data_IF_534998450277
#
_entry.id   IF_534998450277
#
_cell.length_a   1.000
_cell.length_b   1.000
_cell.length_c   1.000
_cell.angle_alpha   90.00
_cell.angle_beta   90.00
_cell.angle_gamma   90.00
#
_symmetry.space_group_name_H-M   'P 1'
#
loop_
_entity.id
_entity.type
_entity.pdbx_description
1 polymer ?
#
# COMPACT_ATOMS: atom_id res chain seq x y z
N UNK A 1 3.38 -1.56 -7.71
CA UNK A 1 3.41 -2.84 -7.00
C UNK A 1 4.67 -4.19 -7.98
N UNK A 2 4.08 -4.07 -8.35
CA UNK A 2 5.12 -5.18 -9.07
C UNK A 2 6.78 -4.80 -9.15
N UNK A 3 6.74 -3.07 -9.40
CA UNK A 3 8.21 -2.95 -9.30
C UNK A 3 8.77 -2.82 -7.97
N UNK A 4 7.96 -2.88 -6.69
CA UNK A 4 8.75 -2.72 -5.67
C UNK A 4 8.78 -1.63 -4.68
N UNK A 5 8.45 -0.63 -5.46
CA UNK A 5 7.95 0.97 -5.14
C UNK A 5 7.09 0.86 -4.33
N UNK A 6 6.01 0.09 -3.67
CA UNK A 6 5.42 -0.14 -2.53
C UNK A 6 6.13 -1.29 -1.70
N UNK A 7 6.49 -1.08 -0.79
CA UNK A 7 7.26 -2.08 0.08
C UNK A 7 6.25 -3.23 1.04
N UNK A 8 6.83 -4.83 1.50
CA UNK A 8 6.36 -5.44 1.67
C UNK A 8 5.31 -4.98 2.99
N UNK A 9 5.85 -4.09 3.49
CA UNK A 9 5.42 -4.03 5.13
C UNK A 9 4.06 -3.13 4.70
N UNK A 10 4.21 -2.17 3.84
CA UNK A 10 3.35 -1.75 3.38
C UNK A 10 1.56 -1.65 3.09
N UNK A 11 1.96 -3.69 2.39
CA UNK A 11 0.97 -4.33 2.40
C UNK A 11 0.43 -5.31 3.23
N UNK A 12 -0.85 -5.19 3.86
CA UNK A 12 -1.37 -5.99 5.27
C UNK A 12 -2.77 -7.01 4.58
N UNK A 13 -3.25 -7.93 5.17
CA UNK A 13 -4.08 -8.50 4.53
C UNK A 13 -5.03 -9.03 6.20
N UNK A 14 -6.47 -9.43 6.03
CA UNK A 14 -6.81 -9.91 7.33
C UNK A 14 -6.57 -11.25 7.85
N UNK A 15 -5.73 -11.71 7.14
CA UNK A 15 -5.45 -13.26 6.98
C UNK A 15 -4.43 -14.07 6.05
N UNK A 16 -3.93 -14.68 5.93
CA UNK A 16 -3.32 -16.00 5.27
C UNK A 16 -3.13 -17.49 5.43
N UNK A 17 -3.54 -17.85 4.27
CA UNK A 17 -3.89 -19.01 4.35
C UNK A 17 -1.86 -19.87 4.78
N UNK A 18 -1.13 -19.88 4.19
CA UNK A 18 0.30 -20.09 4.91
C UNK A 18 0.81 -18.69 4.75
N UNK A 19 1.77 -18.16 5.74
CA UNK A 19 2.78 -17.00 6.30
C UNK A 19 3.79 -17.04 5.33
N UNK A 20 4.69 -18.25 5.48
CA UNK A 20 5.61 -18.15 4.78
C UNK A 20 5.05 -18.60 2.56
N UNK A 21 4.27 -18.41 2.50
CA UNK A 21 3.62 -18.92 0.56
C UNK A 21 3.00 -18.15 0.31
N UNK A 22 2.17 -17.71 1.53
CA UNK A 22 0.94 -16.85 0.74
C UNK A 22 0.44 -15.78 1.55
N UNK A 23 1.26 -15.20 2.01
CA UNK A 23 1.39 -13.45 2.77
C UNK A 23 1.04 -12.75 1.70
N UNK A 24 0.02 -11.66 2.41
CA UNK A 24 0.22 -10.33 1.92
C UNK A 24 1.62 -9.70 0.81
N UNK A 25 2.26 -9.80 1.01
CA UNK A 25 3.32 -9.46 -0.12
C UNK A 25 3.25 -10.24 -1.05
N UNK A 26 2.82 -10.99 -1.20
CA UNK A 26 2.60 -12.66 -2.55
C UNK A 26 1.61 -11.53 -3.53
N UNK A 27 0.83 -10.38 -3.25
CA UNK A 27 0.08 -10.15 -3.97
C UNK A 27 0.35 -9.53 -5.12
N UNK A 28 1.68 -8.97 -5.19
CA UNK A 28 2.02 -8.24 -6.42
C UNK A 28 1.12 -8.59 -7.69
N UNK A 29 0.99 -7.83 -8.94
CA UNK A 29 0.68 -8.73 -9.94
C UNK A 29 2.22 -8.95 -10.68
N UNK A 30 1.98 -10.40 -11.56
CA UNK A 30 2.90 -10.54 -11.70
C UNK A 30 4.25 -11.77 -11.05
N UNK A 31 3.56 -11.34 -9.79
CA UNK A 31 5.15 -12.44 -9.12
C UNK A 31 5.23 -13.42 -9.60
N UNK A 32 6.61 -14.04 -9.61
CA UNK A 32 7.14 -15.26 -10.21
C UNK A 32 7.74 -15.41 -9.16
N UNK A 33 7.49 -16.43 -8.35
CA UNK A 33 8.92 -16.93 -7.21
C UNK A 33 9.68 -18.08 -7.80
N UNK A 34 11.04 -17.50 -8.24
CA UNK A 34 11.89 -17.93 -8.59
C UNK A 34 12.42 -19.20 -7.18
N UNK A 35 11.90 -20.72 -7.50
CA UNK A 35 12.20 -22.07 -6.86
C UNK A 35 10.69 -22.46 -6.34
N UNK A 36 11.06 -23.61 -5.77
CA UNK A 36 9.56 -24.56 -5.34
C UNK A 36 8.61 -24.32 -4.02
N UNK A 37 8.20 -22.47 -4.67
CA UNK A 37 7.45 -21.74 -3.59
C UNK A 37 5.73 -22.12 -4.17
N UNK A 38 5.21 -22.49 -3.39
CA UNK A 38 3.96 -23.24 -3.82
C UNK A 38 3.07 -22.37 -4.32
N UNK A 39 3.19 -21.22 -3.81
CA UNK A 39 1.57 -19.56 -4.30
C UNK A 39 2.30 -18.68 -4.27
N UNK A 40 2.24 -18.27 -5.41
CA UNK A 40 2.69 -16.90 -6.57
C UNK A 40 1.54 -15.46 -6.22
N UNK A 41 0.83 -15.70 -5.28
CA UNK A 41 -0.38 -14.46 -4.86
C UNK A 41 -0.53 -14.99 -3.38
N UNK A 42 -1.25 -13.77 -3.14
CA UNK A 42 -1.50 -13.92 -1.64
C UNK A 42 -3.04 -14.27 -1.46
N UNK A 43 -2.77 -15.27 -0.43
CA UNK A 43 -3.89 -16.28 -0.82
C UNK A 43 -4.70 -16.06 0.94
N UNK A 44 -6.21 -15.53 0.89
CA UNK A 44 -6.71 -15.65 2.33
C UNK A 44 -6.61 -16.89 3.22
N UNK A 45 -6.63 -16.56 4.48
CA UNK A 45 -7.09 -18.32 5.88
C UNK A 45 -8.42 -18.66 4.62
N UNK A 46 -8.77 -20.33 4.84
CA UNK A 46 -9.49 -21.41 4.69
C UNK A 46 -11.23 -20.43 5.19
N UNK A 47 -11.26 -20.07 6.49
CA UNK A 47 -12.01 -19.66 7.39
C UNK A 47 -12.56 -18.29 7.46
N UNK A 48 -11.43 -17.26 6.72
CA UNK A 48 -12.46 -15.85 6.55
C UNK A 48 -13.03 -15.42 5.86
N UNK A 49 -14.43 -14.91 6.41
CA UNK A 49 -14.91 -15.02 5.15
C UNK A 49 -15.74 -13.40 5.17
N UNK A 50 -15.19 -12.78 5.55
CA UNK A 50 -14.53 -11.40 4.84
C UNK A 50 -13.26 -11.25 4.92
N UNK A 51 -12.35 -11.58 3.93
CA UNK A 51 -11.19 -11.18 4.22
C UNK A 51 -10.59 -9.77 3.46
N UNK A 52 -9.54 -9.39 3.62
CA UNK A 52 -9.09 -8.17 3.18
C UNK A 52 -7.53 -8.18 2.95
N UNK A 53 -7.43 -7.33 1.71
CA UNK A 53 -5.92 -6.64 1.47
C UNK A 53 -5.80 -5.45 1.32
N UNK A 54 -5.28 -5.05 2.16
CA UNK A 54 -5.09 -3.35 2.56
C UNK A 54 -3.57 -2.76 1.89
N UNK A 55 -3.60 -1.95 1.08
CA UNK A 55 -2.52 -1.07 0.23
C UNK A 55 -2.50 0.36 1.44
N UNK A 56 -0.88 0.49 2.00
CA UNK A 56 -0.75 1.92 2.67
C UNK A 56 0.40 2.46 1.66
N UNK A 57 -0.43 3.70 1.16
CA UNK A 57 0.88 4.36 -0.02
C UNK A 57 1.97 5.66 0.48
N UNK A 58 1.68 5.63 1.86
CA UNK A 58 2.57 6.10 2.96
C UNK A 58 1.94 7.50 3.10
N UNK A 59 1.69 8.29 1.83
CA UNK A 59 1.06 9.16 1.63
C UNK A 59 -0.53 9.40 0.59
N UNK A 60 -1.50 10.46 0.29
CA UNK A 60 -1.84 10.11 -0.21
C UNK A 60 -2.03 10.31 -2.10
N UNK A 61 -2.54 9.36 -2.48
CA UNK A 61 -2.46 9.22 -3.80
C UNK A 61 -3.70 9.62 -4.73
N UNK A 62 -3.58 9.79 -5.70
CA UNK A 62 -4.76 9.84 -7.02
C UNK A 62 -4.47 8.44 -7.91
N UNK A 63 -5.47 7.07 -7.91
CA UNK A 63 -5.33 6.04 -8.05
C UNK A 63 -6.41 6.18 -9.26
N UNK A 64 -6.28 5.79 -10.72
CA UNK A 64 -6.72 5.64 -11.90
C UNK A 64 -7.27 4.32 -12.59
N UNK A 65 -6.54 3.94 -12.20
CA UNK A 65 -6.80 2.04 -12.47
C UNK A 65 -6.35 0.98 -11.63
N UNK A 66 -6.95 0.11 -11.59
CA UNK A 66 -6.48 -1.40 -10.73
C UNK A 66 -6.43 -2.70 -11.59
N UNK A 67 -5.35 -3.41 -11.39
CA UNK A 67 -5.14 -4.19 -12.39
C UNK A 67 -5.06 -5.70 -11.30
N UNK A 68 -6.37 -6.71 -11.67
CA UNK A 68 -6.22 -7.97 -10.79
C UNK A 68 -5.91 -9.06 -11.84
N UNK A 69 -5.02 -10.22 -10.67
CA UNK A 69 -4.52 -11.43 -11.35
C UNK A 69 -4.79 -12.47 -10.42
N UNK A 70 -5.48 -13.74 -11.40
CA UNK A 70 -5.41 -14.76 -10.41
C UNK A 70 -4.26 -15.86 -10.07
N UNK A 71 -4.30 -16.70 -9.29
CA UNK A 71 -3.05 -17.85 -9.37
C UNK A 71 -3.49 -19.03 -10.39
N UNK A 72 -2.70 -19.59 -11.27
CA UNK A 72 -2.91 -20.05 -12.48
C UNK A 72 -2.80 -21.32 -12.03
N UNK A 73 -1.65 -21.71 -11.61
CA UNK A 73 -1.22 -22.94 -11.16
C UNK A 73 -1.89 -23.94 -10.61
N UNK A 74 -2.99 -22.83 -9.22
CA UNK A 74 -4.19 -23.41 -8.60
C UNK A 74 -5.43 -23.65 -9.03
N UNK A 75 -5.59 -22.83 -10.42
CA UNK A 75 -6.89 -22.25 -10.41
C UNK A 75 -7.62 -21.63 -9.48
N UNK A 76 -7.13 -20.66 -8.75
CA UNK A 76 -7.74 -20.23 -7.62
C UNK A 76 -7.71 -18.78 -7.95
N UNK A 77 -9.03 -17.94 -8.16
CA UNK A 77 -8.96 -16.66 -8.20
C UNK A 77 -10.02 -15.88 -7.55
N UNK A 78 -10.04 -14.28 -7.44
CA UNK A 78 -11.07 -13.70 -6.79
C UNK A 78 -12.32 -13.30 -7.96
N UNK A 79 -13.44 -13.46 -8.05
CA UNK A 79 -14.24 -12.86 -9.06
C UNK A 79 -15.11 -11.79 -8.90
N UNK A 80 -15.03 -11.59 -7.98
CA UNK A 80 -15.74 -10.12 -7.41
C UNK A 80 -15.26 -9.58 -6.44
N UNK A 81 -15.13 -8.38 -6.28
CA UNK A 81 -14.61 -7.40 -5.14
C UNK A 81 -14.89 -6.16 -4.27
N UNK A 82 -14.87 -5.64 -3.30
CA UNK A 82 -15.86 -4.41 -3.20
C UNK A 82 -14.08 -3.58 -2.45
N UNK A 83 -14.34 -2.41 -2.95
CA UNK A 83 -12.78 -1.18 -2.38
C UNK A 83 -13.39 -0.88 -1.12
N UNK A 84 -12.58 -0.34 -0.13
CA UNK A 84 -12.83 0.45 1.13
C UNK A 84 -11.71 1.67 1.28
N UNK A 85 -12.10 3.13 1.27
CA UNK A 85 -11.29 4.18 1.23
C UNK A 85 -12.43 4.93 1.61
N UNK A 86 -11.29 5.75 2.73
CA UNK A 86 -12.14 6.62 3.62
C UNK A 86 -14.00 6.55 4.04
N UNK A 87 -14.71 6.64 3.16
CA UNK A 87 -16.50 6.13 3.05
C UNK A 87 -17.19 5.62 1.51
N UNK A 88 -17.63 4.52 1.97
CA UNK A 88 -18.34 3.67 1.21
C UNK A 88 -17.99 3.04 -0.25
N UNK A 89 -18.36 1.62 -0.23
CA UNK A 89 -17.87 0.86 -1.12
C UNK A 89 -18.60 0.51 -2.45
N UNK A 90 -18.52 1.13 -3.96
CA UNK A 90 -18.74 0.29 -4.70
C UNK A 90 -17.99 -0.88 -5.09
N UNK A 91 -18.51 -2.08 -5.61
CA UNK A 91 -18.48 -3.31 -5.96
C UNK A 91 -18.13 -3.11 -7.40
N UNK A 92 -16.93 -4.03 -7.70
CA UNK A 92 -16.23 -4.33 -9.06
C UNK A 92 -15.90 -5.86 -9.41
N UNK A 93 -16.06 -6.01 -10.32
CA UNK A 93 -15.75 -7.28 -10.70
C UNK A 93 -14.27 -7.54 -10.88
N UNK A 94 -13.88 -8.87 -10.93
CA UNK A 94 -12.06 -9.07 -10.78
C UNK A 94 -12.27 -9.68 -11.89
N UNK A 95 -11.85 -11.11 -11.63
CA UNK A 95 -11.00 -12.38 -12.68
C UNK A 95 -12.37 -13.34 -12.96
N UNK A 96 -12.48 -13.22 -14.40
CA UNK A 96 -13.14 -13.77 -14.86
C UNK A 96 -12.66 -15.47 -15.35
N UNK A 97 -11.46 -15.28 -15.40
CA UNK A 97 -10.57 -16.31 -15.46
C UNK A 97 -9.30 -16.43 -14.90
N UNK A 98 -8.22 -17.44 -14.87
CA UNK A 98 -6.72 -17.95 -14.08
C UNK A 98 -5.63 -16.61 -14.59
N UNK A 99 -5.82 -16.21 -15.59
CA UNK A 99 -4.64 -16.14 -16.31
C UNK A 99 -4.31 -14.66 -16.75
N UNK A 100 -5.89 -14.26 -17.13
CA UNK A 100 -5.97 -12.96 -17.94
C UNK A 100 -5.61 -11.88 -16.53
N UNK A 101 -5.07 -10.83 -16.80
CA UNK A 101 -4.92 -9.39 -15.84
C UNK A 101 -6.28 -8.80 -16.57
N UNK A 102 -6.92 -8.47 -15.32
CA UNK A 102 -8.15 -7.69 -15.34
C UNK A 102 -7.71 -6.56 -15.08
N UNK A 103 -8.32 -5.21 -16.00
CA UNK A 103 -7.99 -3.88 -15.54
C UNK A 103 -9.45 -3.39 -15.32
N UNK A 104 -9.40 -2.62 -14.42
CA UNK A 104 -10.59 -1.70 -13.94
C UNK A 104 -10.28 -0.15 -13.86
N UNK A 105 -10.17 0.43 -14.67
CA UNK A 105 -10.47 1.96 -14.64
C UNK A 105 -11.43 2.43 -13.43
N UNK A 106 -10.77 3.54 -13.17
CA UNK A 106 -12.23 4.41 -12.27
C UNK A 106 -12.03 5.76 -12.53
N UNK A 107 -13.54 5.51 -12.34
CA UNK A 107 -14.15 7.11 -13.01
C UNK A 107 -15.56 7.62 -11.66
N UNK A 108 -15.38 7.99 -11.20
CA UNK A 108 -14.43 8.99 -10.85
C UNK A 108 -12.90 8.29 -10.20
N UNK A 109 -11.96 8.83 -10.45
CA UNK A 109 -10.92 8.25 -9.55
C UNK A 109 -10.84 8.46 -8.28
N UNK A 110 -10.12 7.49 -7.59
CA UNK A 110 -10.02 7.43 -6.31
C UNK A 110 -8.91 8.07 -5.30
N UNK A 111 -9.21 9.02 -4.41
CA UNK A 111 -8.59 10.03 -3.73
C UNK A 111 -8.03 8.77 -2.32
N UNK A 112 -6.40 8.46 -1.78
CA UNK A 112 -6.40 8.30 -0.86
C UNK A 112 -5.42 7.93 -0.67
N UNK A 113 -4.67 7.73 0.69
CA UNK A 113 -3.39 7.12 1.34
C UNK A 113 -3.63 5.27 1.90
N UNK A 114 -4.54 4.45 1.96
CA UNK A 114 -4.85 3.46 2.08
C UNK A 114 -6.20 3.11 1.50
N UNK A 115 -6.35 1.77 0.91
CA UNK A 115 -7.16 1.30 0.11
C UNK A 115 -7.17 0.13 0.53
N UNK A 116 -8.84 -0.54 0.56
CA UNK A 116 -8.79 -1.86 1.13
C UNK A 116 -9.24 -2.52 -0.53
N UNK A 117 -8.99 -3.52 -0.98
CA UNK A 117 -9.76 -4.78 -1.45
C UNK A 117 -10.64 -5.71 -0.72
N UNK A 118 -11.59 -6.35 -0.74
CA UNK A 118 -12.72 -6.81 -0.06
C UNK A 118 -13.15 -7.80 -1.37
N UNK A 119 -12.47 -8.85 -1.33
CA UNK A 119 -12.89 -10.12 -2.03
C UNK A 119 -14.50 -10.45 -1.52
N UNK A 120 -15.27 -10.57 -2.50
CA UNK A 120 -16.65 -10.91 -2.51
C UNK A 120 -17.37 -12.25 -2.69
N UNK A 121 -16.29 -12.45 -4.02
CA UNK A 121 -16.60 -14.05 -4.71
C UNK A 121 -15.32 -14.68 -5.30
N UNK A 122 -15.26 -15.63 -5.17
CA UNK A 122 -14.24 -16.37 -5.81
C UNK A 122 -14.33 -18.00 -6.29
N UNK A 123 -12.88 -18.71 -6.85
CA UNK A 123 -13.28 -19.78 -7.57
C UNK A 123 -11.84 -20.46 -7.15
N UNK A 124 -11.93 -21.60 -6.30
CA UNK A 124 -10.95 -22.43 -5.47
C UNK A 124 -10.79 -21.56 -4.30
N UNK A 125 -9.03 -21.33 -3.86
CA UNK A 125 -9.04 -20.46 -2.40
C UNK A 125 -9.19 -18.93 -3.26
N UNK A 126 -9.59 -18.40 -2.04
CA UNK A 126 -9.56 -16.28 -2.48
C UNK A 126 -8.06 -15.91 -2.30
N UNK A 127 -7.87 -16.03 -3.72
CA UNK A 127 -6.50 -15.51 -4.48
C UNK A 127 -6.53 -14.61 -4.78
N UNK A 128 -5.41 -13.50 -5.12
CA UNK A 128 -5.01 -12.33 -5.64
C UNK A 128 -4.01 -11.92 -5.87
N UNK A 129 -3.59 -11.50 -7.11
CA UNK A 129 -2.46 -10.33 -7.47
C UNK A 129 -3.04 -9.28 -7.78
N UNK A 130 -2.36 -7.98 -7.40
CA UNK A 130 -2.90 -6.84 -7.88
C UNK A 130 -1.81 -5.65 -8.59
N UNK A 131 -1.82 -4.42 -8.92
CA UNK A 131 -1.38 -3.39 -9.00
C UNK A 131 -2.15 -2.28 -9.20
N UNK A 132 -1.61 -1.35 -8.81
CA UNK A 132 -2.61 0.15 -8.69
C UNK A 132 -1.58 1.04 -9.44
N UNK A 133 -2.81 1.91 -10.53
CA UNK A 133 -2.03 2.60 -11.14
C UNK A 133 -2.34 3.95 -10.90
N UNK A 134 -1.63 4.86 -10.61
CA UNK A 134 -2.30 6.24 -10.80
C UNK A 134 -0.58 6.84 -10.18
N UNK A 135 -0.95 8.56 -9.50
CA UNK A 135 0.00 9.42 -9.25
C UNK A 135 0.37 10.03 -7.82
N UNK A 136 1.52 9.97 -7.11
CA UNK A 136 1.58 10.24 -5.77
C UNK A 136 0.70 12.09 -5.79
N UNK A 137 0.35 12.53 -4.72
CA UNK A 137 0.32 14.08 -4.40
C UNK A 137 1.84 14.28 -4.14
N UNK A 138 2.63 14.42 -5.11
CA UNK A 138 3.74 15.51 -4.49
C UNK A 138 3.31 16.68 -3.96
N UNK A 139 4.05 17.24 -3.25
CA UNK A 139 3.61 18.43 -2.34
C UNK A 139 5.07 19.05 -3.75
N UNK A 140 4.61 19.84 -4.87
CA UNK A 140 4.98 19.69 -5.98
C UNK A 140 6.06 21.12 -5.83
N UNK A 141 5.97 21.95 -4.98
CA UNK A 141 6.64 23.12 -4.31
C UNK A 141 6.60 22.89 -2.62
N UNK A 142 7.70 21.89 -1.95
CA UNK A 142 7.91 22.10 -0.95
C UNK A 142 8.56 23.31 -0.18
N UNK A 143 7.98 24.14 0.15
CA UNK A 143 8.24 25.25 0.79
C UNK A 143 8.63 24.93 2.07
N UNK A 144 10.06 25.98 2.51
CA UNK A 144 10.26 25.28 3.92
C UNK A 144 9.95 25.77 4.55
N UNK A 145 9.16 25.01 6.04
CA UNK A 145 8.76 25.33 6.62
C UNK A 145 9.64 26.47 7.72
N UNK A 146 10.82 26.87 7.94
CA UNK A 146 11.45 27.72 8.70
C UNK A 146 12.25 27.24 9.61
N UNK A 147 12.26 26.15 10.13
CA UNK A 147 13.80 25.97 10.49
C UNK A 147 14.80 26.53 10.39
N UNK A 148 15.00 26.51 9.09
CA UNK A 148 16.35 26.79 8.78
C UNK A 148 16.42 28.93 8.62
N UNK A 149 15.80 29.31 8.26
CA UNK A 149 15.24 30.38 8.03
C UNK A 149 14.71 31.50 9.52
N UNK A 150 14.42 30.95 10.52
CA UNK A 150 14.01 31.18 11.74
C UNK A 150 12.23 31.42 12.07
N UNK A 151 11.72 31.12 10.68
CA UNK A 151 10.60 31.40 10.78
C UNK A 151 9.22 30.14 11.82
N UNK A 152 10.27 29.30 12.58
CA UNK A 152 10.21 28.68 13.55
C UNK A 152 10.82 29.44 14.47
N UNK A 153 10.38 29.41 16.03
CA UNK A 153 11.17 30.32 16.77
C UNK A 153 11.73 29.36 17.62
N UNK A 154 13.13 29.90 18.22
CA UNK A 154 13.55 29.71 19.32
C UNK A 154 12.70 28.49 20.62
N UNK A 155 12.07 29.29 20.63
CA UNK A 155 11.22 28.95 22.00
C UNK A 155 9.93 27.74 21.64
N UNK A 156 10.17 27.88 19.94
CA UNK A 156 9.16 26.63 19.80
C UNK A 156 9.82 25.70 19.70
N UNK A 157 11.24 25.66 19.82
CA UNK A 157 11.77 24.04 20.12
C UNK A 157 12.49 23.56 20.82
N UNK A 158 12.15 22.21 21.62
CA UNK A 158 12.20 21.31 22.60
C UNK A 158 13.36 19.79 22.63
N UNK A 159 14.22 19.91 23.07
CA UNK A 159 14.52 18.79 23.29
C UNK A 159 14.34 17.81 24.57
N UNK A 160 14.66 16.51 24.36
CA UNK A 160 14.10 15.68 25.77
C UNK A 160 15.67 15.57 26.40
N UNK A 161 16.95 15.48 25.68
CA UNK A 161 18.41 15.70 26.62
C UNK A 161 19.03 16.68 25.83
N UNK A 162 19.99 17.37 27.06
CA UNK A 162 21.21 18.03 26.05
C UNK A 162 22.07 17.41 26.65
N UNK A 163 23.25 17.94 25.87
CA UNK A 163 24.94 17.22 26.05
C UNK A 163 25.46 18.55 27.10
N UNK A 164 25.36 19.58 26.69
CA UNK A 164 25.54 20.99 27.40
C UNK A 164 24.39 21.64 27.34
N UNK A 165 24.73 22.81 27.95
CA UNK A 165 23.48 24.03 27.94
C UNK A 165 23.85 24.72 26.45
N UNK A 166 24.65 25.14 26.08
CA UNK A 166 24.84 25.75 24.96
C UNK A 166 24.76 25.00 23.72
N UNK A 167 24.57 23.87 23.48
CA UNK A 167 23.88 22.57 22.53
C UNK A 167 22.45 22.66 22.81
N UNK A 168 21.84 23.88 23.06
CA UNK A 168 20.20 23.73 23.16
C UNK A 168 19.47 23.85 21.66
N UNK A 169 18.20 23.02 21.87
CA UNK A 169 17.66 22.64 20.72
C UNK A 169 17.34 23.75 19.40
N UNK A 170 17.42 24.60 20.10
CA UNK A 170 17.85 26.05 18.80
C UNK A 170 19.10 25.83 17.72
N UNK A 171 19.99 25.11 18.22
CA UNK A 171 20.74 24.72 17.27
C UNK A 171 20.88 23.85 16.38
N UNK A 172 19.50 22.72 16.83
CA UNK A 172 19.63 22.21 15.62
C UNK A 172 18.82 22.49 14.28
N UNK A 173 19.11 24.07 13.84
CA UNK A 173 18.69 24.17 12.36
C UNK A 173 19.40 23.93 11.23
N UNK A 174 18.89 23.35 10.39
CA UNK A 174 19.31 23.52 9.03
C UNK A 174 20.74 24.74 8.51
N UNK A 175 21.74 24.76 8.04
CA UNK A 175 22.83 26.02 7.86
C UNK A 175 23.53 26.35 8.76
N UNK A 176 23.01 26.13 9.98
CA UNK A 176 23.33 26.78 10.97
C UNK A 176 24.74 26.95 10.74
N UNK A 177 25.31 28.55 10.72
CA UNK A 177 26.86 28.97 11.19
C UNK A 177 27.31 28.85 12.62
N UNK A 178 28.06 28.04 13.08
CA UNK A 178 29.01 28.09 14.28
C UNK A 178 29.52 29.38 14.31
N UNK A 179 29.15 29.86 15.56
CA UNK A 179 29.49 31.40 15.90
C UNK A 179 30.82 30.96 17.13
#
# INVERSE_FOLDING_TARGET
MEDRSILDSQILASSTKDYQTSGAAYARLNLTTIGNVSSDSWIAAEKDNDPWLQIDFISNVTISEIRTQGLENRSSYVTSYTLSFEIKGTEFYANYNISSIIRQPLKPVIFARFIRIRPKTWTGDCALRVEFYGEHEECTDPQPLGIENGRILDSQLYASALTITEDGPQIGRLNMLSG
#
